data_IF_037630909196
#
_entry.id   IF_037630909196
#
_cell.length_a   1.000
_cell.length_b   1.000
_cell.length_c   1.000
_cell.angle_alpha   90.00
_cell.angle_beta   90.00
_cell.angle_gamma   90.00
#
_symmetry.space_group_name_H-M   'P 1'
#
loop_
_entity.id
_entity.type
_entity.pdbx_description
1 polymer ?
#
# COMPACT_ATOMS: atom_id res chain seq x y z
N UNK A 1 -1.07 -3.19 5.59
CA UNK A 1 -0.26 -2.34 6.23
C UNK A 1 0.05 -2.10 7.97
N UNK A 2 0.90 -1.85 8.64
CA UNK A 2 0.59 -1.69 9.51
C UNK A 2 1.21 -0.72 10.41
N UNK A 3 0.85 0.77 10.92
CA UNK A 3 0.97 1.60 11.18
C UNK A 3 2.14 1.26 12.66
N UNK A 4 3.58 1.92 13.60
CA UNK A 4 4.45 1.79 13.79
C UNK A 4 3.68 2.24 15.84
N UNK A 5 4.09 1.95 16.63
CA UNK A 5 4.21 2.30 17.72
C UNK A 5 4.89 3.24 18.16
N UNK A 6 4.39 4.26 17.63
CA UNK A 6 4.76 5.63 18.66
C UNK A 6 6.60 6.00 17.60
N UNK A 7 7.55 6.44 18.89
CA UNK A 7 8.56 6.22 18.43
C UNK A 7 9.42 4.92 17.79
N UNK A 8 8.55 3.98 18.26
CA UNK A 8 9.48 2.33 18.00
C UNK A 8 9.14 2.03 16.31
N UNK A 9 10.22 1.23 15.64
CA UNK A 9 10.17 0.81 14.64
C UNK A 9 9.15 -0.74 14.58
N UNK A 10 8.34 -0.53 14.59
CA UNK A 10 7.62 -1.79 14.71
C UNK A 10 6.33 -2.12 13.56
N UNK A 11 6.51 -0.68 12.58
CA UNK A 11 5.72 -0.84 11.03
C UNK A 11 5.91 -1.77 10.46
N UNK A 12 4.72 -1.93 9.29
CA UNK A 12 4.87 -3.14 8.76
C UNK A 12 4.71 -2.69 7.28
N UNK A 13 5.07 -3.44 5.84
CA UNK A 13 4.73 -2.75 4.81
C UNK A 13 4.70 -4.00 4.39
N UNK A 14 3.65 -4.70 3.72
CA UNK A 14 3.49 -5.82 2.45
C UNK A 14 2.82 -5.73 1.32
N UNK A 15 3.53 -6.14 0.37
CA UNK A 15 3.02 -6.10 -0.85
C UNK A 15 2.65 -7.91 -1.71
N UNK A 16 1.54 -8.02 -1.44
CA UNK A 16 0.74 -9.58 -2.30
C UNK A 16 0.38 -9.39 -3.37
N UNK A 17 0.43 -10.51 -4.16
CA UNK A 17 0.61 -10.45 -5.85
C UNK A 17 -0.41 -11.89 -5.75
N UNK A 18 -1.03 -12.43 -5.98
CA UNK A 18 -1.98 -13.39 -6.52
C UNK A 18 -1.29 -14.66 -5.48
N UNK A 19 -1.85 -13.89 -3.77
CA UNK A 19 -1.61 -14.79 -3.02
C UNK A 19 -0.41 -15.28 -2.66
N UNK A 20 1.05 -14.30 -3.13
CA UNK A 20 2.24 -14.83 -2.87
C UNK A 20 2.86 -13.44 -2.14
N UNK A 21 3.43 -13.21 -1.00
CA UNK A 21 4.33 -12.32 -0.44
C UNK A 21 5.39 -12.20 -1.50
N UNK A 22 5.29 -10.85 -2.39
CA UNK A 22 6.34 -10.42 -2.99
C UNK A 22 7.39 -9.60 -2.38
N UNK A 23 6.96 -8.87 -1.54
CA UNK A 23 7.78 -7.80 -0.87
C UNK A 23 6.95 -7.28 0.50
N UNK A 24 7.83 -7.14 1.46
CA UNK A 24 7.86 -6.92 2.33
C UNK A 24 9.20 -5.79 3.33
N UNK A 25 8.75 -4.85 4.00
CA UNK A 25 9.53 -4.44 4.94
C UNK A 25 8.63 -3.74 6.09
N UNK A 26 9.83 -4.63 7.12
CA UNK A 26 9.54 -4.43 8.52
C UNK A 26 10.33 -3.08 8.88
N UNK A 27 10.58 -3.05 10.41
CA UNK A 27 10.89 -1.90 11.19
C UNK A 27 10.64 -0.62 10.49
N UNK A 28 10.00 -0.06 10.19
CA UNK A 28 9.38 0.74 9.46
C UNK A 28 8.87 2.27 10.82
N UNK A 29 9.48 3.01 10.85
CA UNK A 29 8.81 4.07 11.63
C UNK A 29 7.79 4.98 10.37
N UNK A 30 6.68 4.94 10.75
CA UNK A 30 5.61 5.54 9.49
C UNK A 30 5.14 7.31 10.28
N UNK A 31 4.91 6.90 11.46
CA UNK A 31 4.48 7.89 12.02
C UNK A 31 5.31 9.16 13.21
N UNK A 32 6.07 8.35 13.64
CA UNK A 32 7.22 9.01 14.52
C UNK A 32 6.06 8.79 16.12
N UNK A 33 6.19 9.73 17.07
CA UNK A 33 5.76 10.67 17.76
C UNK A 33 3.85 10.41 17.60
N UNK A 34 3.31 10.76 16.05
CA UNK A 34 2.19 10.78 15.75
C UNK A 34 0.95 10.43 16.55
N UNK A 35 0.16 10.75 17.00
CA UNK A 35 -0.99 10.30 17.20
C UNK A 35 -2.60 10.51 17.18
N UNK A 36 -2.58 11.76 16.36
CA UNK A 36 -3.67 12.55 16.28
C UNK A 36 -4.77 11.44 15.73
N UNK A 37 -4.43 10.81 14.51
CA UNK A 37 -5.18 9.59 13.39
C UNK A 37 -4.64 8.77 12.86
N UNK A 38 -4.77 8.05 12.92
CA UNK A 38 -4.39 6.46 11.99
C UNK A 38 -4.23 6.50 10.56
N UNK A 39 -4.30 5.62 9.91
CA UNK A 39 -4.53 5.70 8.38
C UNK A 39 -6.28 6.15 7.64
N UNK A 40 -5.73 7.41 7.36
CA UNK A 40 -6.67 8.13 7.03
C UNK A 40 -7.31 8.28 5.25
N UNK A 41 -6.55 8.12 4.65
CA UNK A 41 -6.35 8.07 3.18
C UNK A 41 -5.98 6.63 2.32
N UNK A 42 -6.60 6.50 1.45
CA UNK A 42 -5.97 5.58 0.22
C UNK A 42 -6.01 5.94 -1.24
N UNK A 43 -4.89 5.93 -1.88
CA UNK A 43 -5.03 7.18 -3.08
C UNK A 43 -4.67 5.63 -4.32
N UNK A 44 -5.62 5.83 -5.18
CA UNK A 44 -5.53 5.22 -6.22
C UNK A 44 -4.96 5.96 -7.55
N UNK A 45 -3.75 6.13 -7.49
CA UNK A 45 -2.58 7.12 -8.54
C UNK A 45 -2.04 6.43 -9.28
N UNK A 46 -2.50 6.74 -10.54
CA UNK A 46 -1.30 6.51 -11.97
C UNK A 46 -1.06 7.45 -12.80
N UNK A 47 0.40 7.80 -13.07
CA UNK A 47 1.35 8.76 -13.18
C UNK A 47 2.24 8.09 -14.20
N UNK A 48 2.42 8.51 -15.36
CA UNK A 48 3.56 7.90 -16.26
C UNK A 48 4.56 9.14 -16.32
N UNK A 49 6.13 8.92 -16.20
CA UNK A 49 7.10 9.34 -16.03
C UNK A 49 7.80 9.43 -17.44
N UNK A 50 7.73 8.77 -18.14
CA UNK A 50 8.73 8.63 -19.14
C UNK A 50 7.87 9.26 -20.64
N UNK A 51 8.66 10.51 -20.68
CA UNK A 51 8.17 11.25 -21.81
C UNK A 51 9.73 10.93 -23.08
N UNK A 52 8.76 11.19 -24.38
CA UNK A 52 7.97 11.34 -24.99
C UNK A 52 6.86 10.02 -24.81
N UNK A 53 5.55 10.05 -24.79
CA UNK A 53 4.89 9.22 -24.58
C UNK A 53 4.68 8.25 -25.79
N UNK A 54 4.92 7.38 -26.71
CA UNK A 54 5.56 6.88 -27.36
C UNK A 54 3.92 5.99 -28.13
N UNK A 55 2.80 6.10 -27.44
CA UNK A 55 1.76 5.30 -27.49
C UNK A 55 0.83 5.66 -26.62
N UNK A 56 -0.35 5.47 -27.12
CA UNK A 56 -1.89 5.62 -25.99
C UNK A 56 -1.77 4.49 -24.72
N UNK A 57 -1.81 4.48 -23.86
CA UNK A 57 -1.73 3.76 -22.78
C UNK A 57 -2.55 3.45 -21.81
N UNK A 58 -3.04 2.81 -21.00
CA UNK A 58 -4.59 2.49 -20.65
C UNK A 58 -4.64 2.08 -19.17
N UNK A 59 -5.18 1.46 -18.08
CA UNK A 59 -4.85 0.49 -17.10
C UNK A 59 -6.26 0.65 -16.54
N UNK A 60 -6.77 -0.66 -16.35
CA UNK A 60 -7.83 -0.97 -15.66
C UNK A 60 -7.36 -1.93 -14.57
N UNK A 61 -8.86 -1.01 -13.30
CA UNK A 61 -9.24 -1.15 -12.00
C UNK A 61 -10.31 -2.27 -11.82
N UNK A 62 -10.27 -2.84 -10.77
CA UNK A 62 -11.71 -3.67 -10.61
C UNK A 62 -11.55 -4.05 -9.21
N UNK A 63 -12.95 -4.81 -8.84
CA UNK A 63 -12.53 -4.92 -7.16
C UNK A 63 -11.68 -4.30 -6.18
N UNK A 64 -11.68 -3.17 -6.24
CA UNK A 64 -11.14 -2.49 -4.67
C UNK A 64 -11.48 -2.51 -3.70
N UNK A 65 -10.74 -3.08 -2.93
CA UNK A 65 -11.29 -3.53 -1.42
C UNK A 65 -10.69 -2.56 -0.33
N UNK A 66 -10.91 -2.01 0.75
CA UNK A 66 -10.20 -1.93 1.85
C UNK A 66 -10.64 -2.93 2.97
N UNK A 67 -10.19 -3.19 3.52
CA UNK A 67 -10.24 -4.12 4.98
C UNK A 67 -9.10 -3.80 5.75
N UNK A 68 -9.74 -4.19 7.12
CA UNK A 68 -8.80 -4.11 8.52
C UNK A 68 -8.12 -5.30 8.95
N UNK A 69 -8.56 -6.49 7.56
CA UNK A 69 -8.07 -7.93 7.44
C UNK A 69 -7.38 -7.97 6.52
N UNK A 70 -6.26 -9.30 6.28
CA UNK A 70 -5.86 -9.57 4.59
C UNK A 70 -6.96 -9.49 3.62
N UNK A 71 -6.98 -9.59 2.41
CA UNK A 71 -7.98 -9.55 1.65
C UNK A 71 -7.03 -10.34 0.93
N UNK A 72 -7.33 -11.61 0.47
CA UNK A 72 -6.75 -13.05 -0.53
C UNK A 72 -7.32 -13.48 -1.95
N UNK A 73 -7.06 -14.10 -2.57
CA UNK A 73 -7.76 -14.74 -3.52
C UNK A 73 -9.12 -15.09 -3.03
N UNK A 74 -9.97 -14.79 -4.05
CA UNK A 74 -11.32 -15.55 -3.65
C UNK A 74 -11.21 -17.10 -4.49
N UNK A 75 -11.76 -18.08 -3.90
CA UNK A 75 -11.49 -19.18 -3.63
C UNK A 75 -12.94 -19.40 -5.13
#
# INVERSE_FOLDING_TARGET
MKLNNGDADDGVLEYWIDDRLDAQRTGINWIGTYRDYGINAVYLEQYWTSVPFAQIQQRYFDNFVVSTARIGCAL
#
